data_IF_604181366035
#
_entry.id   IF_604181366035
#
_cell.length_a   1.000
_cell.length_b   1.000
_cell.length_c   1.000
_cell.angle_alpha   90.00
_cell.angle_beta   90.00
_cell.angle_gamma   90.00
#
_symmetry.space_group_name_H-M   'P 1'
#
loop_
_entity.id
_entity.type
_entity.pdbx_description
1 polymer ?
#
# COMPACT_ATOMS: atom_id res chain seq x y z
N UNK A 1 -8.77 33.27 2.92
CA UNK A 1 -7.48 33.64 1.75
C UNK A 1 -7.22 32.24 1.57
N UNK A 2 -7.78 30.72 1.69
CA UNK A 2 -7.52 29.76 0.88
C UNK A 2 -8.88 29.46 0.31
N UNK A 3 -10.18 30.22 -0.02
CA UNK A 3 -10.96 29.90 -0.82
C UNK A 3 -10.66 30.15 -2.69
N UNK A 4 -9.27 30.53 -2.92
CA UNK A 4 -8.47 30.80 -4.51
C UNK A 4 -7.92 29.68 -5.07
N UNK A 5 -7.14 28.65 -4.28
CA UNK A 5 -6.97 27.33 -4.61
C UNK A 5 -7.67 26.11 -4.91
N UNK A 6 -8.45 26.37 -4.42
CA UNK A 6 -9.00 25.45 -5.22
C UNK A 6 -9.77 25.16 -6.50
N UNK A 7 -9.39 24.67 -6.93
CA UNK A 7 -9.73 24.57 -8.71
C UNK A 7 -11.12 23.78 -9.19
N UNK A 8 -11.91 24.92 -9.67
CA UNK A 8 -13.35 23.95 -9.72
C UNK A 8 -12.45 22.72 -10.04
N UNK A 9 -13.71 21.48 -9.92
CA UNK A 9 -13.18 19.91 -9.78
C UNK A 9 -13.30 19.62 -11.15
N UNK A 10 -12.08 19.60 -11.39
CA UNK A 10 -11.61 18.63 -13.15
C UNK A 10 -11.71 17.64 -13.03
N UNK A 11 -13.15 16.76 -12.33
CA UNK A 11 -13.48 15.81 -12.24
C UNK A 11 -13.42 15.60 -13.95
N UNK A 12 -12.82 13.87 -14.24
CA UNK A 12 -13.01 13.61 -15.92
C UNK A 12 -14.39 13.71 -16.42
N UNK A 13 -14.57 14.10 -17.18
CA UNK A 13 -16.22 14.40 -17.74
C UNK A 13 -16.56 13.36 -18.00
N UNK A 14 -16.90 12.19 -17.33
CA UNK A 14 -17.21 10.80 -17.66
C UNK A 14 -18.21 11.00 -18.55
N UNK A 15 -18.32 9.98 -19.43
CA UNK A 15 -19.69 9.88 -20.20
C UNK A 15 -20.65 9.03 -18.95
N UNK A 16 -21.19 8.97 -20.18
CA UNK A 16 -22.92 8.46 -19.21
C UNK A 16 -22.48 6.98 -18.52
N UNK A 17 -21.80 6.41 -20.05
CA UNK A 17 -21.39 4.97 -19.53
C UNK A 17 -20.45 5.22 -18.36
N UNK A 18 -19.13 5.60 -18.56
CA UNK A 18 -18.35 5.87 -17.50
C UNK A 18 -19.05 6.01 -16.29
N UNK A 19 -19.87 6.79 -16.01
CA UNK A 19 -20.43 7.22 -14.57
C UNK A 19 -21.48 5.94 -14.11
N UNK A 20 -21.64 5.63 -14.81
CA UNK A 20 -22.77 4.04 -14.73
C UNK A 20 -21.41 2.93 -13.88
N UNK A 21 -20.53 2.48 -14.36
CA UNK A 21 -19.48 2.21 -14.67
C UNK A 21 -18.38 2.58 -12.90
N UNK A 22 -18.81 3.78 -13.11
CA UNK A 22 -17.61 4.24 -11.23
C UNK A 22 -18.68 3.82 -10.41
N UNK A 23 -20.20 4.48 -10.81
CA UNK A 23 -21.34 3.62 -9.71
C UNK A 23 -21.26 2.40 -9.43
N UNK A 24 -21.61 1.70 -10.24
CA UNK A 24 -21.09 0.03 -10.13
C UNK A 24 -20.16 -0.48 -9.26
N UNK A 25 -18.85 -0.04 -9.32
CA UNK A 25 -17.38 0.07 -8.72
C UNK A 25 -17.76 0.38 -7.37
N UNK A 26 -18.15 1.39 -7.14
CA UNK A 26 -18.11 2.34 -5.83
C UNK A 26 -19.46 1.59 -4.76
N UNK A 27 -20.49 1.01 -5.67
CA UNK A 27 -21.41 0.00 -4.99
C UNK A 27 -20.69 -1.21 -4.55
N UNK A 28 -20.07 -1.78 -5.25
CA UNK A 28 -19.29 -3.39 -5.50
C UNK A 28 -18.37 -2.70 -3.77
N UNK A 29 -17.47 -1.96 -4.12
CA UNK A 29 -16.10 -1.64 -2.65
C UNK A 29 -16.92 -1.23 -1.43
N UNK A 30 -17.86 -0.26 -1.09
CA UNK A 30 -19.45 -0.72 -0.17
C UNK A 30 -19.36 -1.57 0.38
N UNK A 31 -19.79 -2.87 -0.72
CA UNK A 31 -20.68 -4.04 -0.91
C UNK A 31 -19.45 -5.09 0.21
N UNK A 32 -17.97 -4.81 -0.05
CA UNK A 32 -17.03 -5.49 -0.05
C UNK A 32 -16.04 -5.13 1.02
N UNK A 33 -15.49 -4.04 1.45
CA UNK A 33 -14.85 -3.04 2.35
C UNK A 33 -14.89 -2.50 3.26
N UNK A 34 -16.72 -2.98 3.98
CA UNK A 34 -17.47 -2.71 4.99
C UNK A 34 -17.08 -0.98 5.63
N UNK A 35 -16.58 -1.04 6.23
CA UNK A 35 -16.26 -0.06 7.51
C UNK A 35 -15.48 1.67 6.83
N UNK A 36 -14.31 1.08 6.10
CA UNK A 36 -13.48 1.88 5.40
C UNK A 36 -13.92 1.79 4.14
N UNK A 37 -15.12 1.59 3.54
CA UNK A 37 -15.15 1.68 2.03
C UNK A 37 -15.68 3.61 1.85
N UNK A 38 -15.95 4.15 2.61
CA UNK A 38 -16.46 5.32 2.49
C UNK A 38 -15.10 6.35 2.05
N UNK A 39 -13.92 5.92 2.84
CA UNK A 39 -12.23 6.98 2.39
C UNK A 39 -12.13 6.64 1.39
N UNK A 40 -12.01 4.79 0.70
CA UNK A 40 -11.75 4.70 0.00
C UNK A 40 -12.19 5.03 -1.29
N UNK A 41 -13.66 5.11 -1.23
CA UNK A 41 -14.47 5.55 -1.95
C UNK A 41 -14.10 7.01 -2.86
N UNK A 42 -13.72 7.91 -1.73
CA UNK A 42 -13.62 9.30 -1.96
C UNK A 42 -12.37 9.79 -2.76
N UNK A 43 -11.33 8.98 -2.67
CA UNK A 43 -9.85 8.42 -2.90
C UNK A 43 -10.29 8.38 -4.68
N UNK A 44 -11.22 7.13 -5.24
CA UNK A 44 -11.34 6.64 -6.11
C UNK A 44 -12.25 7.74 -7.16
N UNK A 45 -13.21 8.09 -6.38
CA UNK A 45 -14.57 8.84 -6.75
C UNK A 45 -14.34 10.80 -7.06
N UNK A 46 -13.16 10.97 -6.14
CA UNK A 46 -12.63 12.37 -6.43
C UNK A 46 -11.05 12.73 -6.49
N UNK A 47 -10.91 12.19 -7.28
CA UNK A 47 -9.39 12.44 -7.79
C UNK A 47 -8.55 13.67 -8.10
N UNK A 48 -7.66 14.22 -7.38
CA UNK A 48 -6.96 15.50 -7.45
C UNK A 48 -6.84 15.51 -8.93
N UNK A 49 -7.13 16.33 -10.01
CA UNK A 49 -6.71 16.33 -11.12
C UNK A 49 -5.39 17.08 -11.57
N UNK A 50 -4.97 16.32 -12.13
CA UNK A 50 -3.28 17.38 -12.35
C UNK A 50 -3.68 18.12 -13.84
N UNK A 51 -3.33 19.46 -13.79
CA UNK A 51 -3.76 20.67 -14.45
C UNK A 51 -2.29 21.17 -15.24
N UNK A 52 -2.83 21.43 -16.31
CA UNK A 52 -1.53 21.20 -17.19
C UNK A 52 -1.01 23.04 -16.43
N UNK A 53 0.55 23.16 -16.07
CA UNK A 53 0.63 24.11 -16.12
C UNK A 53 1.82 24.89 -17.16
N UNK A 54 1.33 25.61 -17.19
CA UNK A 54 2.02 26.51 -18.51
C UNK A 54 2.09 25.91 -19.90
N UNK A 55 1.56 24.77 -20.11
CA UNK A 55 1.66 24.44 -21.85
C UNK A 55 2.47 24.19 -22.57
N UNK A 56 3.40 22.94 -21.64
CA UNK A 56 4.48 22.52 -22.51
C UNK A 56 4.64 21.21 -21.82
N UNK A 57 4.30 20.58 -21.10
CA UNK A 57 4.82 19.60 -20.14
C UNK A 57 3.18 18.76 -19.87
N UNK A 58 3.06 17.61 -21.32
CA UNK A 58 1.37 16.52 -20.87
C UNK A 58 2.06 15.86 -19.86
N UNK A 59 2.15 16.05 -18.37
CA UNK A 59 2.12 15.11 -17.33
C UNK A 59 1.20 13.72 -17.73
N UNK A 60 2.09 12.68 -17.87
CA UNK A 60 1.40 11.32 -17.99
C UNK A 60 0.26 10.58 -16.88
N UNK A 61 -0.02 11.40 -16.25
CA UNK A 61 -0.60 11.15 -14.88
C UNK A 61 -1.77 12.27 -15.28
N UNK A 62 -2.95 12.00 -14.99
CA UNK A 62 -4.23 12.56 -15.02
C UNK A 62 -4.76 13.00 -13.98
N UNK A 63 -3.98 12.10 -12.76
CA UNK A 63 -4.43 12.72 -11.13
C UNK A 63 -3.20 12.44 -10.40
N UNK A 64 -3.04 13.30 -9.25
CA UNK A 64 -1.48 13.08 -8.06
C UNK A 64 -1.72 11.87 -7.25
N UNK A 65 -3.06 11.17 -7.16
CA UNK A 65 -2.85 9.98 -6.71
C UNK A 65 -2.63 8.70 -7.54
N UNK A 66 -2.78 8.57 -8.88
CA UNK A 66 -2.36 8.10 -9.25
C UNK A 66 -0.33 7.97 -9.70
N UNK A 67 0.15 9.40 -10.13
CA UNK A 67 1.48 9.64 -9.89
C UNK A 67 2.00 9.25 -8.34
N UNK A 68 1.16 9.09 -7.68
CA UNK A 68 2.24 9.05 -5.85
C UNK A 68 2.03 7.44 -5.90
N UNK A 69 1.24 6.92 -6.77
CA UNK A 69 0.97 5.65 -6.21
C UNK A 69 1.83 4.70 -7.15
N UNK A 70 2.15 5.14 -9.01
CA UNK A 70 3.65 4.59 -9.53
C UNK A 70 4.94 5.32 -8.76
N UNK A 71 4.68 5.95 -8.13
CA UNK A 71 6.53 6.50 -7.48
C UNK A 71 6.33 5.52 -6.22
N UNK A 72 5.75 5.50 -5.26
CA UNK A 72 5.44 4.71 -4.22
C UNK A 72 5.72 3.33 -4.58
N UNK A 73 5.20 2.58 -5.82
CA UNK A 73 5.49 1.24 -6.09
C UNK A 73 6.82 1.27 -6.89
N UNK A 74 7.43 1.96 -7.72
CA UNK A 74 8.72 2.37 -8.03
C UNK A 74 9.59 2.44 -7.07
N UNK A 75 9.39 3.54 -5.54
CA UNK A 75 10.28 3.52 -4.80
C UNK A 75 10.82 2.16 -4.18
N UNK A 76 9.86 1.04 -4.03
CA UNK A 76 9.79 -0.60 -3.52
C UNK A 76 10.45 -1.04 -4.69
N UNK A 77 10.46 -1.44 -5.66
CA UNK A 77 10.72 -2.15 -7.07
C UNK A 77 11.77 -1.83 -7.99
N UNK A 78 11.29 -0.45 -8.10
CA UNK A 78 12.67 0.01 -9.13
C UNK A 78 12.86 1.52 -8.99
N UNK A 79 13.91 1.87 -7.78
CA UNK A 79 13.86 3.14 -6.91
C UNK A 79 14.65 3.59 -8.37
N UNK A 80 15.88 3.03 -8.71
CA UNK A 80 16.08 4.13 -10.21
C UNK A 80 15.18 4.92 -11.33
N UNK A 81 13.71 4.01 -11.80
CA UNK A 81 13.18 4.41 -12.49
C UNK A 81 12.38 5.45 -11.39
N UNK A 82 11.96 4.95 -10.47
CA UNK A 82 11.27 6.08 -9.53
C UNK A 82 12.05 7.90 -9.49
N UNK A 83 13.26 7.47 -8.94
CA UNK A 83 13.61 8.81 -8.99
C UNK A 83 14.52 9.47 -10.08
N UNK A 84 14.18 8.45 -11.12
CA UNK A 84 14.16 9.77 -12.72
C UNK A 84 12.87 10.01 -13.11
N UNK A 85 11.73 9.30 -12.81
CA UNK A 85 10.45 10.00 -12.62
C UNK A 85 10.09 11.21 -12.26
N UNK A 86 10.76 10.87 -11.30
CA UNK A 86 10.61 12.21 -10.08
C UNK A 86 11.33 13.34 -10.49
N UNK A 87 12.60 13.17 -11.12
CA UNK A 87 13.42 14.66 -11.44
C UNK A 87 12.88 14.88 -13.24
N UNK A 88 11.54 14.09 -13.14
CA UNK A 88 11.06 14.50 -14.89
C UNK A 88 11.78 14.32 -16.29
N UNK A 89 12.19 12.67 -16.37
CA UNK A 89 12.87 12.15 -17.13
C UNK A 89 11.88 11.53 -18.05
N UNK A 90 12.23 11.71 -19.23
CA UNK A 90 10.97 10.67 -19.92
C UNK A 90 10.90 9.37 -20.08
N UNK A 91 10.47 8.18 -18.91
CA UNK A 91 10.77 7.23 -18.84
C UNK A 91 9.33 6.31 -18.00
N UNK A 92 8.27 7.26 -18.84
CA UNK A 92 6.94 7.00 -18.44
C UNK A 92 6.18 5.48 -18.87
N UNK A 93 6.61 4.79 -19.60
CA UNK A 93 6.34 3.71 -19.94
C UNK A 93 6.96 2.23 -19.18
N UNK A 94 8.45 2.51 -19.05
CA UNK A 94 8.97 1.85 -18.09
C UNK A 94 8.43 1.80 -16.49
N UNK A 95 8.27 2.96 -16.06
CA UNK A 95 7.76 3.82 -15.02
C UNK A 95 5.86 3.24 -14.98
N UNK A 96 5.30 2.70 -15.68
CA UNK A 96 4.15 2.49 -15.95
C UNK A 96 3.97 0.77 -15.61
N UNK A 97 5.11 0.52 -16.32
CA UNK A 97 5.30 -1.04 -16.56
C UNK A 97 5.91 -1.78 -15.12
N UNK A 98 6.79 -0.92 -14.68
CA UNK A 98 6.88 -1.52 -13.13
C UNK A 98 5.87 -1.26 -12.15
N UNK A 99 5.10 0.26 -12.17
CA UNK A 99 3.84 -0.40 -11.12
C UNK A 99 2.82 -1.07 -11.81
N UNK A 100 2.67 -1.72 -12.72
CA UNK A 100 1.80 -2.76 -13.48
C UNK A 100 1.95 -4.13 -13.11
N UNK A 101 3.52 -4.24 -12.92
CA UNK A 101 4.27 -5.23 -12.31
C UNK A 101 4.29 -5.19 -11.06
N UNK A 102 4.51 -4.61 -10.27
CA UNK A 102 4.45 -4.40 -8.77
C UNK A 102 2.89 -4.84 -8.32
N UNK A 103 2.17 -4.49 -9.10
CA UNK A 103 0.60 -4.26 -8.76
C UNK A 103 0.28 -5.53 -8.66
N UNK A 104 0.56 -6.64 -9.70
CA UNK A 104 0.19 -7.49 -10.40
C UNK A 104 0.30 -8.47 -9.27
N UNK A 105 1.99 -8.50 -8.68
CA UNK A 105 2.75 -9.38 -7.54
C UNK A 105 2.22 -9.14 -6.07
N UNK A 106 1.63 -7.92 -6.17
CA UNK A 106 0.70 -7.73 -4.60
C UNK A 106 -0.39 -7.99 -4.52
N UNK A 107 -1.38 -8.28 -5.67
CA UNK A 107 -2.40 -8.49 -5.51
C UNK A 107 -2.46 -10.31 -5.93
N UNK A 108 -1.40 -10.66 -6.46
CA UNK A 108 -1.38 -12.18 -6.45
C UNK A 108 -1.21 -12.68 -5.05
N UNK A 109 -0.44 -12.06 -4.63
CA UNK A 109 -0.11 -12.13 -3.12
C UNK A 109 -0.98 -12.47 -2.25
N UNK A 110 -1.69 -11.33 -2.66
CA UNK A 110 -3.03 -11.05 -1.51
C UNK A 110 -3.66 -11.92 -1.69
N UNK A 111 -4.15 -12.24 -2.97
CA UNK A 111 -5.29 -13.48 -3.28
C UNK A 111 -5.13 -14.65 -3.06
N UNK A 112 -3.59 -15.16 -2.67
CA UNK A 112 -3.31 -16.71 -2.49
C UNK A 112 -2.39 -16.21 -0.79
N UNK A 113 -2.69 -15.21 0.06
CA UNK A 113 -2.37 -14.91 1.45
C UNK A 113 -3.06 -15.87 2.23
N UNK A 114 -3.02 -16.78 3.32
CA UNK A 114 -3.11 -17.71 4.19
C UNK A 114 -3.26 -16.42 5.19
N UNK A 115 -4.75 -16.60 5.78
CA UNK A 115 -5.26 -14.27 7.00
C UNK A 115 -5.73 -15.51 8.00
N UNK A 116 -4.70 -15.06 9.13
CA UNK A 116 -4.74 -15.61 10.26
C UNK A 116 -5.50 -13.74 10.81
N UNK A 117 -6.42 -14.54 11.98
CA UNK A 117 -7.17 -12.95 12.58
C UNK A 117 -6.86 -13.76 14.04
N UNK A 118 -6.47 -12.53 15.03
CA UNK A 118 -6.27 -12.26 16.04
C UNK A 118 -7.33 -11.15 16.87
N UNK A 119 -6.78 -10.97 17.90
CA UNK A 119 -8.00 -9.34 18.65
C UNK A 119 -6.72 -8.54 18.42
N UNK A 120 -6.83 -7.39 17.76
CA UNK A 120 -6.37 -6.67 17.64
C UNK A 120 -5.27 -6.53 16.06
N UNK A 121 -4.73 -7.75 15.84
CA UNK A 121 -4.31 -8.48 14.62
C UNK A 121 -4.83 -9.15 13.82
N UNK A 122 -4.38 -8.65 12.38
CA UNK A 122 -4.36 -9.14 11.13
C UNK A 122 -3.14 -9.91 10.92
N UNK A 123 -2.88 -10.99 10.38
CA UNK A 123 -1.40 -11.62 9.80
C UNK A 123 -2.25 -12.57 8.51
N UNK A 124 -1.50 -11.79 7.37
CA UNK A 124 -1.30 -12.30 6.04
C UNK A 124 0.09 -13.04 5.67
N UNK A 125 -0.02 -14.14 5.46
CA UNK A 125 1.40 -14.91 5.35
C UNK A 125 1.01 -15.25 3.64
N UNK A 126 2.20 -14.87 2.94
CA UNK A 126 2.40 -14.68 1.75
C UNK A 126 4.05 -15.58 1.54
N UNK A 127 4.12 -16.44 2.25
CA UNK A 127 5.85 -17.20 2.18
C UNK A 127 5.47 -18.03 1.37
N UNK A 128 4.57 -18.87 0.30
CA UNK A 128 3.77 -19.55 -0.68
C UNK A 128 4.14 -18.72 -1.77
N UNK A 129 4.15 -17.54 -1.64
CA UNK A 129 3.91 -16.56 -2.93
C UNK A 129 5.33 -16.43 -3.24
N UNK A 130 5.89 -16.64 -4.40
CA UNK A 130 6.79 -16.08 -5.07
C UNK A 130 6.61 -13.82 -5.13
N UNK A 131 6.91 -13.73 -4.12
CA UNK A 131 6.33 -12.41 -4.00
C UNK A 131 8.13 -11.30 -4.28
N UNK A 132 8.46 -10.55 -4.69
CA UNK A 132 9.73 -9.61 -4.23
C UNK A 132 9.38 -9.00 -3.01
N UNK A 133 10.58 -8.93 -2.32
CA UNK A 133 10.94 -8.22 -1.01
C UNK A 133 9.94 -7.00 -0.83
N UNK A 134 10.16 -6.02 -2.13
CA UNK A 134 9.29 -4.66 -2.43
C UNK A 134 7.85 -4.47 -2.24
N UNK A 135 7.10 -5.76 -2.68
CA UNK A 135 5.69 -5.76 -2.55
C UNK A 135 5.26 -6.13 -1.11
N UNK A 136 5.82 -6.43 -0.34
CA UNK A 136 5.37 -7.42 1.29
C UNK A 136 4.26 -5.99 1.47
N UNK A 137 5.12 -4.64 1.75
CA UNK A 137 4.65 -3.50 1.95
C UNK A 137 2.85 -2.99 1.70
N UNK A 138 3.14 -3.42 0.08
CA UNK A 138 2.17 -2.73 -0.24
C UNK A 138 1.06 -4.19 -0.08
N UNK A 139 1.39 -5.38 -0.14
CA UNK A 139 0.33 -6.27 0.66
C UNK A 139 0.13 -5.73 2.05
N UNK A 140 0.94 -5.45 2.76
CA UNK A 140 0.56 -4.88 4.41
C UNK A 140 -0.81 -3.87 4.29
N UNK A 141 -0.11 -3.31 3.46
CA UNK A 141 -1.50 -1.44 3.44
C UNK A 141 -2.34 -2.20 2.27
N UNK A 142 -2.53 -3.12 1.83
CA UNK A 142 -3.97 -3.13 0.86
C UNK A 142 -4.80 -4.21 1.73
N UNK A 143 -4.13 -4.85 2.64
CA UNK A 143 -4.90 -5.79 3.70
C UNK A 143 -5.62 -4.97 4.74
N UNK A 144 -4.78 -4.13 4.87
CA UNK A 144 -5.10 -2.93 6.09
C UNK A 144 -6.24 -2.16 5.46
N UNK A 145 -6.22 -1.43 4.43
CA UNK A 145 -7.29 -1.03 4.02
C UNK A 145 -8.43 -1.50 3.42
N UNK A 146 -8.72 -2.33 3.15
CA UNK A 146 -9.65 -3.52 2.57
C UNK A 146 -9.96 -4.67 2.68
N UNK A 147 -9.19 -5.31 3.51
CA UNK A 147 -9.45 -6.68 4.19
C UNK A 147 -9.87 -6.72 5.73
N UNK A 148 -8.87 -6.15 6.40
CA UNK A 148 -8.69 -5.71 7.57
C UNK A 148 -9.75 -4.77 8.54
N UNK A 149 -10.29 -5.74 9.52
CA UNK A 149 -10.71 -4.55 10.70
C UNK A 149 -10.50 -4.61 11.73
N UNK A 150 -9.20 -5.23 11.91
CA UNK A 150 -8.63 -4.71 13.31
C UNK A 150 -7.38 -4.13 12.85
N UNK A 151 -6.74 -3.15 13.74
CA UNK A 151 -6.17 -1.76 14.09
C UNK A 151 -5.03 -2.21 13.22
N UNK A 152 -4.35 -3.37 13.29
CA UNK A 152 -2.75 -4.04 12.61
C UNK A 152 -2.93 -4.57 11.86
N UNK A 153 -2.36 -4.73 11.00
CA UNK A 153 -1.65 -5.94 9.84
C UNK A 153 -0.53 -5.71 9.85
N UNK A 154 -0.73 -7.47 9.55
CA UNK A 154 1.19 -8.09 9.73
C UNK A 154 1.23 -9.03 8.34
N UNK A 155 2.19 -8.84 7.67
CA UNK A 155 2.65 -9.21 6.57
C UNK A 155 3.92 -10.14 6.36
N UNK A 156 3.89 -11.48 6.29
CA UNK A 156 5.12 -12.44 6.01
C UNK A 156 5.02 -12.82 4.98
N UNK A 157 6.42 -12.93 4.68
CA UNK A 157 6.88 -13.34 3.30
C UNK A 157 8.02 -14.07 3.78
N UNK A 158 9.01 -15.15 3.37
CA UNK A 158 10.28 -15.88 3.17
C UNK A 158 11.10 -15.37 3.81
N UNK A 159 11.41 -14.20 3.48
CA UNK A 159 12.72 -13.41 4.17
C UNK A 159 12.91 -12.08 4.16
N UNK A 160 11.56 -11.45 4.86
CA UNK A 160 10.49 -10.12 4.85
C UNK A 160 8.99 -10.16 6.03
N UNK A 161 9.59 -9.04 6.67
CA UNK A 161 8.20 -8.82 7.18
C UNK A 161 7.85 -7.53 7.21
N UNK A 162 6.20 -6.67 6.99
CA UNK A 162 5.72 -5.97 7.03
C UNK A 162 5.12 -5.80 7.88
N UNK A 163 4.63 -5.03 8.72
CA UNK A 163 3.60 -4.31 9.43
C UNK A 163 3.06 -3.53 9.60
N UNK A 164 1.80 -2.55 9.82
CA UNK A 164 1.43 -1.23 9.28
C UNK A 164 -0.02 -1.04 10.09
N UNK A 165 0.01 -0.35 11.12
CA UNK A 165 -1.38 0.32 11.92
C UNK A 165 -2.26 1.26 10.73
N UNK A 166 -3.36 1.12 11.42
CA UNK A 166 -4.64 2.36 11.14
C UNK A 166 -4.45 3.85 11.85
N UNK A 167 -4.29 3.44 12.94
CA UNK A 167 -3.89 4.76 14.00
C UNK A 167 -2.28 5.14 13.92
N UNK A 168 -1.55 6.40 13.77
CA UNK A 168 -0.31 6.80 13.49
C UNK A 168 0.39 6.88 14.20
N UNK A 169 -0.28 6.99 16.00
CA UNK A 169 0.40 6.66 17.08
C UNK A 169 1.00 5.87 17.34
N UNK A 170 0.35 4.78 16.66
CA UNK A 170 0.90 3.18 17.13
C UNK A 170 2.17 2.83 16.66
N UNK A 171 3.46 2.58 17.66
CA UNK A 171 4.46 2.42 17.25
C UNK A 171 4.39 1.12 16.77
N UNK A 172 4.27 0.67 15.58
CA UNK A 172 5.12 -0.36 14.72
C UNK A 172 5.97 -0.53 14.63
N UNK A 173 6.72 -0.01 14.74
CA UNK A 173 8.46 -0.16 14.63
C UNK A 173 9.23 -0.57 15.36
N UNK A 174 8.42 0.12 16.63
CA UNK A 174 8.54 -0.62 18.22
C UNK A 174 9.03 -2.18 18.23
N UNK A 175 7.38 -2.24 18.01
CA UNK A 175 6.62 -3.60 18.10
C UNK A 175 7.58 -4.67 17.29
N UNK A 176 7.70 -4.16 16.33
CA UNK A 176 8.35 -5.11 14.83
C UNK A 176 9.83 -5.70 15.47
N UNK A 177 10.48 -4.33 15.82
CA UNK A 177 11.85 -4.74 16.05
C UNK A 177 11.97 -5.89 17.48
N UNK A 178 11.31 -5.33 18.72
CA UNK A 178 11.12 -6.46 19.75
C UNK A 178 10.64 -7.57 19.16
N UNK A 179 9.68 -7.81 18.61
CA UNK A 179 9.73 -9.37 17.69
C UNK A 179 10.32 -10.02 16.65
N UNK A 180 11.35 -8.87 16.39
CA UNK A 180 12.11 -9.60 15.02
C UNK A 180 13.40 -10.66 15.93
N UNK A 181 13.96 -8.91 17.08
CA UNK A 181 14.61 -9.87 17.66
C UNK A 181 14.62 -10.47 18.86
N UNK A 182 13.70 -11.02 19.26
CA UNK A 182 13.16 -12.51 19.69
C UNK A 182 13.35 -13.32 18.95
N UNK A 183 13.15 -13.82 17.68
CA UNK A 183 13.59 -14.93 16.79
C UNK A 183 14.90 -14.64 16.26
N UNK A 184 15.46 -13.44 16.07
CA UNK A 184 16.86 -13.31 15.11
C UNK A 184 17.38 -11.81 15.71
N UNK A 185 18.35 -12.53 16.68
CA UNK A 185 19.21 -11.29 17.39
C UNK A 185 20.19 -10.57 16.63
N UNK A 186 20.02 -10.40 15.31
CA UNK A 186 20.94 -9.98 14.38
C UNK A 186 20.23 -8.88 13.55
N UNK A 187 18.69 -9.25 12.97
CA UNK A 187 17.51 -8.94 11.77
C UNK A 187 17.24 -7.19 12.91
N UNK A 188 16.94 -6.19 12.56
CA UNK A 188 16.08 -5.40 12.88
C UNK A 188 15.43 -4.94 11.92
N UNK A 189 13.81 -3.86 12.88
CA UNK A 189 13.17 -3.28 12.15
C UNK A 189 13.67 -1.78 11.50
N UNK A 190 12.78 -1.20 10.69
CA UNK A 190 12.92 0.05 9.82
C UNK A 190 11.34 0.52 9.97
N UNK A 191 11.24 1.88 10.45
CA UNK A 191 10.06 2.33 9.88
C UNK A 191 9.92 3.51 10.39
N UNK A 192 8.52 4.43 9.46
CA UNK A 192 8.11 5.59 10.53
C UNK A 192 7.05 5.50 10.20
N UNK A 193 6.20 6.32 11.74
CA UNK A 193 5.20 5.94 12.22
C UNK A 193 4.50 4.94 12.06
N UNK A 194 3.17 4.78 11.54
CA UNK A 194 2.04 3.20 11.30
C UNK A 194 3.19 2.23 10.38
N UNK A 195 4.00 1.91 9.80
CA UNK A 195 4.70 1.55 8.91
C UNK A 195 5.78 1.38 9.16
N UNK A 196 6.40 -0.37 9.27
CA UNK A 196 7.65 -1.04 9.59
C UNK A 196 7.59 -2.05 8.81
N UNK A 197 9.13 -2.34 8.26
CA UNK A 197 9.53 -3.25 7.75
C UNK A 197 10.57 -3.84 8.37
N UNK A 198 10.74 -5.41 8.10
CA UNK A 198 12.54 -5.51 8.52
C UNK A 198 12.51 -7.35 7.84
N UNK A 199 14.05 -7.38 7.46
CA UNK A 199 14.62 -8.35 6.37
C UNK A 199 14.88 -9.33 7.43
N UNK A 200 14.03 -10.44 7.67
CA UNK A 200 14.85 -11.36 8.49
C UNK A 200 13.64 -12.77 7.87
N UNK A 201 14.31 -13.75 7.60
CA UNK A 201 13.81 -15.36 7.45
C UNK A 201 13.17 -15.88 9.26
N UNK A 202 12.13 -15.29 9.02
CA UNK A 202 11.25 -15.87 10.73
C UNK A 202 10.22 -16.95 9.88
N UNK A 203 10.15 -17.78 8.54
CA UNK A 203 9.45 -18.81 8.67
C UNK A 203 9.39 -19.75 9.41
N UNK A 204 10.60 -20.49 9.99
CA UNK A 204 11.01 -21.45 11.20
C UNK A 204 10.18 -21.32 12.27
N UNK A 205 10.60 -19.98 12.85
CA UNK A 205 9.70 -19.37 13.73
C UNK A 205 8.35 -18.83 13.54
N UNK A 206 7.85 -18.74 12.97
CA UNK A 206 6.55 -17.99 12.61
C UNK A 206 5.63 -17.70 14.06
N UNK A 207 5.38 -18.73 14.34
CA UNK A 207 4.35 -18.93 15.82
C UNK A 207 4.63 -18.12 16.27
N UNK A 208 6.20 -18.01 17.32
CA UNK A 208 6.92 -17.23 17.79
C UNK A 208 7.18 -16.17 17.51
N UNK A 209 7.68 -15.70 16.80
CA UNK A 209 7.56 -14.29 16.13
C UNK A 209 6.21 -13.87 16.31
N UNK A 210 4.80 -14.26 15.51
CA UNK A 210 3.50 -13.50 15.78
C UNK A 210 2.69 -13.51 17.43
N UNK A 211 3.76 -14.43 18.08
CA UNK A 211 3.00 -14.23 19.92
C UNK A 211 4.04 -13.23 20.39
N UNK A 212 5.18 -12.75 20.19
CA UNK A 212 6.06 -11.55 20.37
C UNK A 212 5.64 -10.48 19.83
N UNK A 213 5.20 -10.48 18.51
CA UNK A 213 4.21 -9.19 18.16
C UNK A 213 3.25 -8.41 18.43
N UNK A 214 2.37 -9.88 18.66
CA UNK A 214 1.44 -9.44 19.54
C UNK A 214 1.36 -9.16 21.40
N UNK A 215 2.39 -9.45 21.30
CA UNK A 215 3.05 -9.09 23.13
C UNK A 215 3.19 -7.64 22.86
N UNK A 216 3.86 -6.78 22.44
CA UNK A 216 4.94 -5.38 21.73
C UNK A 216 3.45 -4.93 21.64
N UNK A 217 2.32 -4.98 20.41
CA UNK A 217 1.30 -4.46 19.92
C UNK A 217 0.47 -3.65 21.06
#
# INVERSE_FOLDING_TARGET
MLSDIVPDSATPDLDEHGRVVASMLALSVVREAKTRASETIDRAVCPYGVAEVGGTTQLPFATLAGYADVLDALARSWPGIGLALALGHDCYEAALDGWREHARAAHTAIHNADISRYRGLVVADITETTSESGTIGTVARLVRDYRSQEPVVLAIADDAVAGTAVERERDVTAALTEAVAAVDEKASATGRGRYAYAQSAITTRKDAFVDAFREAI
#
